data_IF_884048990856
#
_entry.id   IF_884048990856
#
_cell.length_a   1.000
_cell.length_b   1.000
_cell.length_c   1.000
_cell.angle_alpha   90.00
_cell.angle_beta   90.00
_cell.angle_gamma   90.00
#
_symmetry.space_group_name_H-M   'P 1'
#
loop_
_entity.id
_entity.type
_entity.pdbx_description
1 polymer ?
#
# COMPACT_ATOMS: atom_id res chain seq x y z
N UNK A 1 14.93 4.73 -16.40
CA UNK A 1 14.66 5.22 -14.70
C UNK A 1 14.51 4.20 -13.95
N UNK A 2 14.61 3.72 -12.43
CA UNK A 2 14.83 2.84 -11.91
C UNK A 2 13.07 2.86 -11.62
N UNK A 3 12.77 1.40 -11.82
CA UNK A 3 11.52 1.05 -11.03
C UNK A 3 11.79 0.71 -9.79
N UNK A 4 10.82 1.22 -8.61
CA UNK A 4 10.83 0.60 -7.00
C UNK A 4 9.52 -0.24 -7.17
N UNK A 5 9.74 -1.19 -6.10
CA UNK A 5 7.69 -1.39 -5.69
C UNK A 5 8.39 -1.04 -4.09
N UNK A 6 7.03 -1.03 -3.49
CA UNK A 6 6.33 -0.92 -1.77
C UNK A 6 5.53 -1.79 -1.85
N UNK A 7 5.79 -2.41 -0.89
CA UNK A 7 4.85 -3.27 0.02
C UNK A 7 5.03 -3.44 1.42
N UNK A 8 3.75 -2.77 1.66
CA UNK A 8 3.02 -2.59 2.95
C UNK A 8 2.18 -3.20 3.52
N UNK A 9 2.03 -3.96 4.63
CA UNK A 9 1.26 -4.58 5.37
C UNK A 9 0.47 -4.04 6.13
N UNK A 10 -0.47 -4.15 6.41
CA UNK A 10 -1.32 -3.05 7.39
C UNK A 10 -2.39 -4.23 8.20
N UNK A 11 -2.57 -3.66 9.26
CA UNK A 11 -2.89 -4.69 10.79
C UNK A 11 -4.64 -5.12 9.90
N UNK A 12 -5.01 -6.24 10.35
CA UNK A 12 -5.87 -7.64 10.10
C UNK A 12 -7.23 -6.64 10.64
N UNK A 13 -7.35 -5.52 11.09
CA UNK A 13 -8.45 -5.31 11.90
C UNK A 13 -8.71 -4.18 11.04
N UNK A 14 -8.44 -3.49 9.94
CA UNK A 14 -8.84 -2.80 8.89
C UNK A 14 -9.95 -2.69 7.97
N UNK A 15 -11.07 -1.88 8.01
CA UNK A 15 -12.14 -1.77 7.18
C UNK A 15 -11.38 -1.73 6.08
N UNK A 16 -12.16 -2.38 4.41
CA UNK A 16 -11.87 -1.95 3.22
C UNK A 16 -11.47 -0.61 2.73
N UNK A 17 -12.69 0.90 2.94
CA UNK A 17 -12.32 1.51 3.08
C UNK A 17 -11.02 2.24 3.67
N UNK A 18 -10.52 1.78 5.06
CA UNK A 18 -9.60 2.17 5.84
C UNK A 18 -8.35 1.80 5.14
N UNK A 19 -8.02 1.05 4.22
CA UNK A 19 -7.00 0.06 3.67
C UNK A 19 -6.88 1.05 2.07
N UNK A 20 -7.75 0.96 1.52
CA UNK A 20 -7.57 2.21 0.13
C UNK A 20 -7.98 3.33 0.77
N UNK A 21 -7.85 4.38 1.88
CA UNK A 21 -7.42 5.52 2.24
C UNK A 21 -5.80 5.65 2.19
N UNK A 22 -5.33 4.41 2.81
CA UNK A 22 -3.81 4.49 2.96
C UNK A 22 -3.08 4.04 1.61
N UNK A 23 -3.71 3.61 0.96
CA UNK A 23 -3.02 3.33 -0.70
C UNK A 23 -3.02 5.30 -1.24
N UNK A 24 -4.00 5.81 -1.16
CA UNK A 24 -4.60 7.10 -1.23
C UNK A 24 -3.40 8.02 -0.98
N UNK A 25 -3.56 8.11 0.79
CA UNK A 25 -2.37 8.91 1.09
C UNK A 25 -1.07 8.51 0.62
N UNK A 26 -0.31 7.75 0.25
CA UNK A 26 0.72 6.95 0.12
C UNK A 26 1.15 7.46 -1.24
N UNK A 27 0.17 7.41 -2.20
CA UNK A 27 -0.12 7.81 -3.52
C UNK A 27 0.26 9.24 -3.54
N UNK A 28 -0.31 9.87 -3.24
CA UNK A 28 -0.36 11.19 -3.08
C UNK A 28 1.05 11.75 -2.37
N UNK A 29 1.25 11.30 -1.39
CA UNK A 29 2.80 11.48 -1.00
C UNK A 29 4.06 11.31 -1.98
N UNK A 30 3.86 9.84 -2.58
CA UNK A 30 5.22 9.71 -3.49
C UNK A 30 4.86 10.74 -4.85
N UNK A 31 3.70 11.00 -5.46
CA UNK A 31 3.21 12.15 -6.25
C UNK A 31 3.56 13.45 -6.17
N UNK A 32 3.31 13.94 -5.14
CA UNK A 32 3.79 15.14 -4.34
C UNK A 32 5.12 15.58 -4.65
N UNK A 33 5.89 14.63 -4.14
CA UNK A 33 7.45 14.76 -4.36
C UNK A 33 7.82 13.90 -5.73
N UNK A 34 7.09 13.99 -6.64
CA UNK A 34 7.88 14.26 -7.92
C UNK A 34 7.73 12.74 -8.42
N UNK A 35 7.19 11.42 -7.72
CA UNK A 35 7.43 10.54 -8.10
C UNK A 35 6.22 9.77 -9.24
N UNK A 36 5.66 8.99 -9.92
CA UNK A 36 5.01 8.21 -10.39
C UNK A 36 4.90 7.11 -9.95
N UNK A 37 3.42 6.80 -10.50
CA UNK A 37 2.60 5.86 -9.90
C UNK A 37 2.63 4.52 -11.22
N UNK A 38 3.53 3.58 -11.14
CA UNK A 38 3.07 2.93 -12.34
C UNK A 38 1.73 1.86 -12.35
N UNK A 39 1.68 1.53 -10.93
CA UNK A 39 0.67 0.47 -10.74
C UNK A 39 0.32 0.37 -9.23
N UNK A 40 -0.98 -0.05 -8.56
CA UNK A 40 -0.97 -0.23 -7.48
C UNK A 40 -2.26 -1.21 -7.24
N UNK A 41 -1.69 -2.78 -6.14
CA UNK A 41 -2.25 -3.78 -6.35
C UNK A 41 -2.32 -4.09 -4.69
N UNK A 42 -3.94 -4.40 -4.30
CA UNK A 42 -4.21 -4.87 -3.26
C UNK A 42 -4.52 -6.48 -2.58
N UNK A 43 -4.04 -6.83 -2.30
CA UNK A 43 -4.31 -8.29 -1.69
C UNK A 43 -4.92 -8.75 -0.65
N UNK A 44 -5.57 -8.23 0.02
CA UNK A 44 -6.80 -8.47 0.93
C UNK A 44 -6.17 -8.71 2.31
N UNK A 45 -6.83 -9.53 2.60
CA UNK A 45 -6.40 -10.10 4.25
C UNK A 45 -5.43 -11.35 4.07
N UNK A 46 -4.23 -11.47 4.32
CA UNK A 46 -3.09 -12.87 4.23
C UNK A 46 -3.30 -13.62 5.15
N UNK A 47 -3.19 -14.73 5.38
CA UNK A 47 -2.23 -15.33 6.54
C UNK A 47 -1.09 -15.25 6.79
N UNK A 48 -0.42 -14.83 7.53
CA UNK A 48 1.29 -14.75 7.75
C UNK A 48 1.52 -15.58 7.95
N UNK A 49 3.17 -16.22 7.66
CA UNK A 49 3.41 -17.29 8.16
C UNK A 49 4.43 -17.49 9.56
N UNK A 50 4.43 -16.42 10.24
CA UNK A 50 4.58 -15.93 11.44
C UNK A 50 3.91 -14.97 12.54
N UNK A 51 3.67 -14.91 13.54
CA UNK A 51 3.33 -13.65 14.16
C UNK A 51 4.08 -12.90 14.15
N UNK A 52 3.49 -11.68 13.75
CA UNK A 52 4.10 -10.08 13.36
C UNK A 52 4.15 -8.88 14.67
#
# INVERSE_FOLDING_TARGET
MPLYEHVMIARQDLSSAQAEGLMDHFTAIISDNGGTIAMTEYWGVKTMAYKI
#
